data_IF_779519733332
#
_entry.id   IF_779519733332
#
_cell.length_a   1.000
_cell.length_b   1.000
_cell.length_c   1.000
_cell.angle_alpha   90.00
_cell.angle_beta   90.00
_cell.angle_gamma   90.00
#
_symmetry.space_group_name_H-M   'P 1'
#
loop_
_entity.id
_entity.type
_entity.pdbx_description
1 polymer ?
#
# COMPACT_ATOMS: atom_id res chain seq x y z
N UNK A 1 -5.81 7.19 -1.17
CA UNK A 1 -5.72 5.90 -1.08
C UNK A 1 -6.16 5.35 -2.64
N UNK A 2 -7.64 5.78 -2.90
CA UNK A 2 -8.21 5.65 -3.97
C UNK A 2 -7.44 6.45 -5.46
N UNK A 3 -7.02 7.71 -4.71
CA UNK A 3 -6.34 8.01 -6.42
C UNK A 3 -4.92 7.26 -6.95
N UNK A 4 -4.66 6.86 -5.60
CA UNK A 4 -3.48 5.33 -5.75
C UNK A 4 -3.55 4.59 -6.12
N UNK A 5 -5.04 3.92 -5.99
CA UNK A 5 -5.54 2.59 -7.04
C UNK A 5 -6.01 3.03 -8.24
N UNK A 6 -6.74 3.87 -8.16
CA UNK A 6 -6.81 4.69 -9.93
C UNK A 6 -5.23 4.95 -10.64
N UNK A 7 -4.89 5.36 -10.10
CA UNK A 7 -3.11 5.02 -10.94
C UNK A 7 -2.49 4.05 -10.88
N UNK A 8 -2.33 2.97 -10.08
CA UNK A 8 -2.05 1.81 -10.32
C UNK A 8 -2.96 1.24 -11.76
N UNK A 9 -4.41 1.02 -11.65
CA UNK A 9 -4.96 0.87 -12.70
C UNK A 9 -4.86 1.66 -14.01
N UNK A 10 -4.51 2.65 -14.35
CA UNK A 10 -4.23 3.52 -15.63
C UNK A 10 -2.83 3.35 -15.75
N UNK A 11 -1.59 2.89 -14.98
CA UNK A 11 -0.37 2.16 -15.33
C UNK A 11 -0.53 1.06 -15.92
N UNK A 12 -1.17 0.17 -15.51
CA UNK A 12 -1.18 -1.03 -16.07
C UNK A 12 -1.80 -0.84 -17.44
N UNK A 13 -2.47 -0.31 -17.64
CA UNK A 13 -3.05 0.10 -19.09
C UNK A 13 -2.00 0.99 -19.97
N UNK A 14 -1.72 2.09 -19.72
CA UNK A 14 -1.06 2.60 -20.18
C UNK A 14 0.62 2.10 -20.58
N UNK A 15 0.85 1.28 -19.63
CA UNK A 15 2.65 0.36 -19.57
C UNK A 15 2.37 -0.78 -20.83
N UNK A 16 0.71 -1.25 -21.03
CA UNK A 16 0.76 -2.13 -21.47
C UNK A 16 1.55 -3.56 -20.93
N UNK A 17 1.07 -3.62 -19.64
CA UNK A 17 1.13 -4.46 -18.66
C UNK A 17 -0.09 -5.85 -18.45
N UNK A 18 0.34 -6.45 -19.06
CA UNK A 18 -1.01 -7.68 -19.24
C UNK A 18 -1.21 -8.79 -17.85
N UNK A 19 0.60 -8.93 -17.39
CA UNK A 19 0.93 -9.51 -16.24
C UNK A 19 1.74 -8.85 -15.47
N UNK A 20 1.25 -8.27 -14.34
CA UNK A 20 2.09 -8.12 -13.01
C UNK A 20 3.07 -9.35 -12.34
N UNK A 21 4.25 -8.71 -11.91
CA UNK A 21 5.14 -9.47 -11.41
C UNK A 21 4.32 -10.38 -10.22
N UNK A 22 4.08 -11.49 -9.69
CA UNK A 22 3.90 -11.69 -8.45
C UNK A 22 3.69 -10.73 -7.27
N UNK A 23 4.79 -10.52 -6.95
CA UNK A 23 5.18 -9.43 -5.98
C UNK A 23 4.45 -8.11 -6.14
N UNK A 24 3.86 -7.67 -7.21
CA UNK A 24 2.64 -6.67 -7.57
C UNK A 24 1.42 -7.10 -6.82
N UNK A 25 1.30 -8.34 -7.42
CA UNK A 25 0.04 -9.19 -6.76
C UNK A 25 0.10 -8.82 -5.57
N UNK A 26 0.59 -9.09 -4.80
CA UNK A 26 1.15 -9.39 -2.94
C UNK A 26 0.95 -7.87 -2.80
N UNK A 27 1.48 -6.99 -3.01
CA UNK A 27 1.65 -5.68 -2.48
C UNK A 27 -0.07 -5.01 -2.98
N UNK A 28 -0.76 -5.35 -4.06
CA UNK A 28 -2.19 -5.21 -4.14
C UNK A 28 -3.05 -5.84 -3.13
N UNK A 29 -2.54 -6.97 -3.04
CA UNK A 29 -3.30 -7.53 -1.48
C UNK A 29 -3.03 -6.89 -0.41
N UNK A 30 -1.67 -6.42 -0.19
CA UNK A 30 -1.77 -5.66 1.22
C UNK A 30 -2.43 -4.65 1.17
N UNK A 31 -2.24 -4.14 -0.11
CA UNK A 31 -3.03 -2.78 -0.02
C UNK A 31 -5.05 -2.85 0.16
N UNK A 32 -5.21 -3.74 -0.38
CA UNK A 32 -6.77 -4.48 -0.11
C UNK A 32 -7.34 -4.63 1.18
N UNK A 33 -6.24 -5.34 1.97
CA UNK A 33 -6.35 -5.78 3.42
C UNK A 33 -6.24 -4.23 4.10
N UNK A 34 -5.19 -3.36 3.78
CA UNK A 34 -4.89 -2.00 4.74
C UNK A 34 -6.51 -1.30 4.38
N UNK A 35 -6.81 -0.85 3.38
CA UNK A 35 -7.97 -0.33 3.05
C UNK A 35 -9.60 -0.90 4.14
N UNK A 36 -9.45 -2.33 3.73
CA UNK A 36 -10.33 -2.95 4.74
C UNK A 36 -10.26 -2.70 6.70
N UNK A 37 -9.17 -2.41 6.85
CA UNK A 37 -8.79 -2.24 8.37
C UNK A 37 -9.32 -0.75 8.24
N UNK A 38 -8.81 0.03 7.60
CA UNK A 38 -9.49 1.54 7.11
C UNK A 38 -10.53 1.93 7.69
N UNK A 39 -10.90 1.15 6.52
CA UNK A 39 -12.48 0.84 7.02
C UNK A 39 -13.56 0.48 7.74
N UNK A 40 -12.96 -0.62 8.50
CA UNK A 40 -13.58 -1.10 9.93
C UNK A 40 -13.13 0.05 10.89
N UNK A 41 -11.93 0.22 11.02
CA UNK A 41 -11.65 1.32 12.47
C UNK A 41 -12.60 2.69 12.11
N UNK A 42 -13.37 2.81 10.97
CA UNK A 42 -14.20 4.51 10.86
C UNK A 42 -15.28 3.81 11.86
N UNK A 43 -15.81 2.89 12.05
CA UNK A 43 -17.07 2.90 13.09
C UNK A 43 -16.46 3.07 14.58
N UNK A 44 -15.22 3.08 14.53
CA UNK A 44 -15.20 2.78 16.44
C UNK A 44 -14.34 4.32 16.50
N UNK A 45 -14.14 5.27 15.62
CA UNK A 45 -13.93 6.38 15.60
C UNK A 45 -14.74 7.62 16.41
N UNK A 46 -16.22 7.44 16.57
CA UNK A 46 -16.77 8.39 17.61
C UNK A 46 -16.24 8.17 19.19
N UNK A 47 -15.95 6.80 19.16
CA UNK A 47 -16.31 6.13 21.09
C UNK A 47 -14.60 6.12 20.99
N UNK A 48 -13.82 5.88 20.18
CA UNK A 48 -12.26 6.21 20.01
C UNK A 48 -11.95 4.92 20.67
N UNK A 49 -13.07 3.47 20.63
CA UNK A 49 -12.85 2.13 20.89
C UNK A 49 -12.02 1.14 19.81
N UNK A 50 -11.29 0.50 20.35
CA UNK A 50 -10.77 -0.41 19.40
C UNK A 50 -10.03 -0.19 18.15
N UNK A 51 -9.27 1.13 18.51
CA UNK A 51 -8.49 1.76 17.50
C UNK A 51 -6.56 1.50 17.95
N UNK A 52 -6.65 0.78 19.26
CA UNK A 52 -5.40 -0.25 18.97
C UNK A 52 -5.41 -0.85 18.42
N UNK A 53 -5.96 -1.87 18.10
CA UNK A 53 -5.86 -3.30 16.90
C UNK A 53 -5.55 -2.73 16.26
N UNK A 54 -6.41 -1.52 15.12
CA UNK A 54 -6.14 -1.31 13.98
C UNK A 54 -4.63 -0.37 13.48
N UNK A 55 -4.27 0.29 14.80
CA UNK A 55 -2.85 0.99 14.60
C UNK A 55 -1.90 -0.28 14.22
N UNK A 56 -1.97 -1.21 15.27
CA UNK A 56 -1.03 -2.43 15.27
C UNK A 56 -0.94 -3.42 13.33
N UNK A 57 -2.41 -3.44 13.38
CA UNK A 57 -2.56 -4.02 12.21
C UNK A 57 -2.51 -3.54 10.70
N UNK A 58 -2.57 -2.10 10.74
CA UNK A 58 -1.79 -0.83 9.64
C UNK A 58 -0.54 -0.84 9.57
N UNK A 59 0.37 -0.82 11.25
CA UNK A 59 1.53 -0.83 11.00
C UNK A 59 2.34 -2.32 10.70
N UNK A 60 1.91 -3.51 11.05
CA UNK A 60 1.92 -5.08 10.64
C UNK A 60 1.94 -4.52 8.60
N UNK A 61 0.62 -4.29 8.32
CA UNK A 61 0.34 -4.46 6.92
C UNK A 61 1.50 -3.50 5.96
N UNK A 62 2.09 -2.24 6.43
CA UNK A 62 2.50 -1.63 5.70
C UNK A 62 4.17 -2.09 5.75
N UNK A 63 4.56 -3.07 6.92
CA UNK A 63 5.94 -3.12 7.06
C UNK A 63 5.80 -4.61 5.78
N UNK A 64 4.67 -5.19 5.90
CA UNK A 64 4.26 -5.97 4.84
C UNK A 64 4.68 -5.79 3.37
N UNK A 65 3.94 -4.61 2.83
CA UNK A 65 4.04 -4.06 1.46
C UNK A 65 5.60 -3.48 1.57
N UNK A 66 6.15 -2.88 2.44
CA UNK A 66 7.09 -2.56 2.39
C UNK A 66 8.67 -3.36 2.56
N UNK A 67 7.97 -4.64 2.92
CA UNK A 67 9.36 -5.78 2.22
C UNK A 67 9.21 -6.53 0.89
N UNK A 68 8.19 -6.36 0.52
CA UNK A 68 7.51 -6.80 -0.67
C UNK A 68 8.24 -5.69 -2.14
N UNK A 69 8.13 -4.15 -1.69
CA UNK A 69 8.31 -3.45 -2.37
C UNK A 69 9.93 -3.81 -2.51
N UNK A 70 10.71 -3.58 -1.16
CA UNK A 70 12.21 -3.78 -1.33
C UNK A 70 12.72 -4.86 -1.82
N UNK A 71 12.32 -6.11 -2.07
CA UNK A 71 12.59 -7.14 -2.71
C UNK A 71 12.28 -7.47 -3.97
N UNK A 72 11.27 -6.27 -4.70
CA UNK A 72 11.01 -6.06 -5.78
C UNK A 72 11.70 -5.70 -6.56
N UNK A 73 11.96 -4.34 -5.62
CA UNK A 73 12.98 -3.36 -6.26
C UNK A 73 14.47 -4.17 -6.89
N UNK A 74 15.39 -4.93 -5.89
CA UNK A 74 16.13 -5.74 -5.60
C UNK A 74 16.07 -6.62 -7.05
N UNK A 75 14.92 -7.53 -7.26
CA UNK A 75 14.46 -8.22 -8.24
C UNK A 75 14.98 -7.60 -9.62
N UNK A 76 14.52 -6.13 -9.81
CA UNK A 76 14.06 -5.37 -10.50
C UNK A 76 15.58 -5.23 -11.43
N UNK A 77 16.25 -4.58 -10.25
CA UNK A 77 17.58 -4.41 -10.66
C UNK A 77 18.94 -5.33 -11.06
N UNK A 78 18.21 -6.90 -11.17
CA UNK A 78 19.10 -8.08 -10.76
C UNK A 78 20.04 -7.92 -12.04
N UNK A 79 19.41 -7.42 -13.07
CA UNK A 79 19.80 -7.73 -14.29
C UNK A 79 19.11 -8.63 -15.42
N UNK A 80 18.21 -9.22 -14.63
CA UNK A 80 17.08 -10.45 -15.28
C UNK A 80 16.08 -9.68 -16.43
N UNK A 81 15.79 -8.38 -16.24
CA UNK A 81 15.04 -7.55 -17.36
C UNK A 81 15.37 -6.63 -18.02
N UNK A 82 14.99 -6.41 -19.28
CA UNK A 82 15.64 -5.44 -19.96
C UNK A 82 14.92 -4.08 -19.09
N UNK A 83 15.63 -2.95 -19.56
CA UNK A 83 15.58 -1.69 -18.82
C UNK A 83 14.09 -1.16 -19.23
N UNK A 84 13.34 -1.00 -20.38
CA UNK A 84 12.23 -0.89 -20.37
C UNK A 84 11.29 -1.39 -19.45
N UNK A 85 11.22 -2.62 -19.25
CA UNK A 85 10.21 -3.31 -18.03
C UNK A 85 10.62 -3.25 -17.21
N UNK A 86 11.77 -3.07 -16.70
CA UNK A 86 12.38 -2.48 -15.34
C UNK A 86 11.92 -1.38 -14.91
N UNK A 87 11.59 -0.50 -15.94
CA UNK A 87 11.06 1.16 -15.58
C UNK A 87 9.31 1.19 -15.20
N UNK A 88 8.53 0.07 -16.15
CA UNK A 88 7.47 0.23 -16.09
C UNK A 88 6.71 -0.66 -15.04
N UNK A 89 7.35 -2.01 -14.63
CA UNK A 89 7.21 -2.70 -13.08
C UNK A 89 8.12 -1.46 -11.94
N UNK A 90 8.78 -0.70 -12.03
CA UNK A 90 9.07 0.30 -10.96
C UNK A 90 8.16 1.12 -10.55
N UNK A 91 7.47 1.81 -11.52
CA UNK A 91 6.56 2.66 -11.20
C UNK A 91 5.75 1.98 -11.11
N UNK A 92 4.82 1.08 -11.52
CA UNK A 92 3.68 0.27 -10.37
C UNK A 92 3.94 -0.21 -9.04
N UNK A 93 5.10 -0.56 -9.11
CA UNK A 93 5.25 -0.82 -7.65
C UNK A 93 5.64 0.21 -6.61
N UNK A 94 6.21 1.33 -7.10
CA UNK A 94 6.36 2.48 -6.54
C UNK A 94 4.86 3.33 -6.28
N UNK A 95 3.97 3.26 -6.83
CA UNK A 95 2.20 3.41 -6.86
C UNK A 95 1.28 2.75 -6.18
N UNK A 96 2.58 1.42 -5.77
CA UNK A 96 1.11 0.33 -5.09
C UNK A 96 1.69 0.61 -3.53
N UNK A 97 3.01 0.82 -3.16
CA UNK A 97 3.82 1.02 -2.09
C UNK A 97 3.56 2.72 -1.84
N UNK A 98 3.14 3.50 -2.42
CA UNK A 98 2.32 4.91 -1.91
C UNK A 98 1.11 4.67 -1.70
N UNK A 99 0.33 3.96 -1.96
CA UNK A 99 -0.95 3.78 -1.85
C UNK A 99 -1.18 2.58 -0.60
N UNK A 100 -0.48 1.94 -0.32
CA UNK A 100 -0.09 1.10 1.13
C UNK A 100 -0.07 2.20 2.21
N UNK A 101 1.20 3.42 1.75
CA UNK A 101 1.72 4.41 2.96
C UNK A 101 0.75 5.21 3.32
N UNK A 102 -0.12 5.62 2.40
CA UNK A 102 -1.45 6.26 2.33
C UNK A 102 -2.53 5.54 3.19
N UNK A 103 -2.18 4.40 3.65
CA UNK A 103 -3.55 3.76 4.54
C UNK A 103 -2.52 3.88 6.01
N UNK A 104 -1.05 3.87 6.22
CA UNK A 104 -0.45 4.71 7.55
C UNK A 104 -0.60 6.06 7.94
N UNK A 105 -0.46 6.85 6.86
CA UNK A 105 -0.85 8.11 6.90
C UNK A 105 -2.25 8.84 7.79
N UNK A 106 -3.20 7.77 7.46
CA UNK A 106 -4.50 7.73 7.74
C UNK A 106 -4.52 7.68 9.58
N UNK A 107 -4.10 5.97 9.55
CA UNK A 107 -3.70 5.72 10.93
C UNK A 107 -2.95 6.57 11.86
N UNK A 108 -2.24 7.57 11.64
CA UNK A 108 -1.12 8.62 12.11
C UNK A 108 -1.77 9.56 12.16
N UNK A 109 -3.17 9.77 11.28
CA UNK A 109 -4.37 11.22 11.47
C UNK A 109 -5.43 10.70 12.54
N UNK A 110 -5.02 9.65 12.89
CA UNK A 110 -6.36 8.87 13.61
C UNK A 110 -5.63 9.29 15.11
N UNK A 111 -4.54 8.69 15.09
CA UNK A 111 -3.75 8.39 16.61
C UNK A 111 -3.52 10.46 17.37
N UNK A 112 -3.09 11.15 16.26
CA UNK A 112 -2.96 12.26 16.36
C UNK A 112 -4.52 12.96 17.04
N UNK A 113 -5.35 12.42 16.25
CA UNK A 113 -6.38 13.01 16.66
C UNK A 113 -6.70 12.53 18.12
N UNK A 114 -7.03 10.72 18.34
CA UNK A 114 -7.26 10.48 19.84
C UNK A 114 -6.31 11.36 20.79
N UNK A 115 -5.21 11.29 20.47
CA UNK A 115 -4.28 11.92 21.81
C UNK A 115 -4.56 13.65 22.15
N UNK A 116 -5.41 14.37 21.14
CA UNK A 116 -5.59 15.60 21.38
C UNK A 116 -7.18 15.36 22.24
N UNK A 117 -7.90 14.59 22.08
CA UNK A 117 -9.28 14.38 22.68
C UNK A 117 -9.25 13.46 24.20
N UNK A 118 -8.23 13.34 24.26
CA UNK A 118 -7.83 12.04 25.63
C UNK A 118 -7.08 13.03 26.94
#
# INVERSE_FOLDING_TARGET
ILDGIEAVADLLVLHQIEQPLPEMRQQAEVLARACAQTYQAMAGLRSFDGLNQYWVEINRLENEGDRIYRKTVARLFSGEYKAMDVLKWKDLADQLEAAIDKCEDVANTLESIVLKHA
#
